data_IF_247192960397
#
_entry.id   IF_247192960397
#
_cell.length_a   1.000
_cell.length_b   1.000
_cell.length_c   1.000
_cell.angle_alpha   90.00
_cell.angle_beta   90.00
_cell.angle_gamma   90.00
#
_symmetry.space_group_name_H-M   'P 1'
#
loop_
_entity.id
_entity.type
_entity.pdbx_description
1 polymer ?
#
# COMPACT_ATOMS: atom_id res chain seq x y z
N UNK A 1 13.22 -40.07 12.62
CA UNK A 1 13.92 -39.74 11.75
C UNK A 1 13.40 -38.59 10.86
N UNK A 2 13.64 -37.17 11.76
CA UNK A 2 14.79 -36.47 11.01
C UNK A 2 14.91 -36.66 9.27
N UNK A 3 14.57 -36.03 8.72
CA UNK A 3 15.71 -35.12 7.40
C UNK A 3 15.96 -33.79 7.45
N UNK A 4 16.67 -33.44 7.97
CA UNK A 4 17.44 -32.71 8.31
C UNK A 4 17.78 -31.37 6.53
N UNK A 5 17.65 -30.27 6.86
CA UNK A 5 18.73 -29.24 5.91
C UNK A 5 19.40 -29.32 4.58
N UNK A 6 19.04 -28.81 3.70
CA UNK A 6 19.94 -27.98 2.92
C UNK A 6 19.14 -26.89 2.25
N UNK A 7 19.24 -25.53 3.55
CA UNK A 7 19.23 -24.61 3.09
C UNK A 7 20.94 -24.27 2.17
N UNK A 8 20.14 -23.97 1.07
CA UNK A 8 21.73 -24.31 -0.32
C UNK A 8 22.68 -23.17 -0.03
N UNK A 9 23.40 -23.19 0.42
CA UNK A 9 24.65 -21.85 0.83
C UNK A 9 24.90 -20.57 -0.10
N UNK A 10 25.19 -19.79 0.14
CA UNK A 10 26.06 -18.90 -0.45
C UNK A 10 27.00 -19.79 -1.96
N UNK A 11 27.17 -19.33 -3.08
CA UNK A 11 28.36 -19.61 -3.29
C UNK A 11 29.19 -18.30 -3.97
N UNK A 12 29.62 -17.37 -3.17
CA UNK A 12 30.39 -16.65 -3.57
C UNK A 12 32.13 -16.61 -3.70
N UNK A 13 32.59 -17.02 -4.58
CA UNK A 13 33.88 -17.16 -5.16
C UNK A 13 33.99 -15.97 -5.21
N UNK A 14 34.87 -14.95 -4.09
CA UNK A 14 35.95 -14.36 -4.00
C UNK A 14 37.13 -14.39 -3.45
N UNK A 15 38.55 -14.58 -4.39
CA UNK A 15 39.50 -14.47 -3.60
C UNK A 15 39.98 -13.54 -3.47
N UNK A 16 40.65 -13.34 -2.04
CA UNK A 16 41.03 -12.11 -1.40
C UNK A 16 41.94 -11.03 -2.20
N UNK A 17 41.61 -9.86 -1.50
CA UNK A 17 42.28 -8.26 -2.06
C UNK A 17 41.28 -7.41 -1.66
N UNK A 18 41.53 -7.26 -0.15
CA UNK A 18 41.38 -5.77 0.65
C UNK A 18 39.66 -4.77 0.29
N UNK A 19 39.39 -4.28 1.63
CA UNK A 19 38.33 -3.59 1.48
C UNK A 19 36.59 -3.67 1.65
N UNK A 20 36.17 -3.68 2.91
CA UNK A 20 34.67 -3.73 3.08
C UNK A 20 33.91 -2.56 2.09
N UNK A 21 33.26 -3.19 1.09
CA UNK A 21 32.01 -2.33 0.38
C UNK A 21 31.51 -3.00 0.26
N UNK A 22 29.96 -3.04 0.82
CA UNK A 22 29.23 -4.10 0.70
C UNK A 22 28.54 -3.85 -0.93
N UNK A 23 28.71 -4.57 -1.92
CA UNK A 23 28.63 -4.46 -3.67
C UNK A 23 27.39 -4.57 -3.62
N UNK A 24 26.43 -3.76 -3.93
CA UNK A 24 25.15 -3.39 -4.82
C UNK A 24 24.99 -4.44 -5.57
N UNK A 25 23.97 -5.55 -5.82
CA UNK A 25 23.88 -6.51 -6.69
C UNK A 25 23.44 -5.94 -8.24
N UNK A 26 24.37 -6.18 -9.17
CA UNK A 26 24.33 -6.14 -10.87
C UNK A 26 23.48 -6.89 -11.61
N UNK A 27 22.62 -6.46 -11.70
CA UNK A 27 21.22 -7.34 -12.61
C UNK A 27 21.75 -7.80 -13.90
N UNK A 28 22.61 -8.59 -14.52
CA UNK A 28 23.01 -9.01 -15.89
C UNK A 28 21.86 -9.77 -16.83
N UNK A 29 21.00 -9.57 -16.45
CA UNK A 29 19.73 -10.11 -17.77
C UNK A 29 18.23 -10.02 -17.47
N UNK A 30 17.41 -10.00 -18.14
CA UNK A 30 16.60 -10.10 -17.83
C UNK A 30 15.53 -10.70 -16.74
N UNK A 31 15.94 -12.67 -16.49
CA UNK A 31 15.54 -13.08 -15.67
C UNK A 31 16.07 -12.74 -14.33
N UNK A 32 17.26 -12.59 -14.08
CA UNK A 32 17.94 -12.03 -12.93
C UNK A 32 16.99 -10.36 -12.41
N UNK A 33 16.96 -9.56 -13.19
CA UNK A 33 15.88 -8.47 -12.95
C UNK A 33 14.60 -8.89 -12.39
N UNK A 34 13.60 -9.83 -13.00
CA UNK A 34 12.30 -10.43 -12.80
C UNK A 34 12.65 -10.52 -11.22
N UNK A 35 13.15 -11.80 -10.91
CA UNK A 35 13.87 -12.50 -9.99
C UNK A 35 13.82 -11.54 -8.52
N UNK A 36 14.73 -10.52 -9.14
CA UNK A 36 15.19 -9.26 -8.17
C UNK A 36 13.61 -8.97 -7.74
N UNK A 37 12.72 -8.31 -8.88
CA UNK A 37 11.88 -7.95 -8.22
C UNK A 37 10.49 -8.48 -7.58
N UNK A 38 10.49 -9.90 -7.67
CA UNK A 38 9.64 -10.60 -7.71
C UNK A 38 9.81 -11.32 -5.85
N UNK A 39 11.19 -11.06 -6.07
CA UNK A 39 11.50 -11.28 -4.17
C UNK A 39 11.09 -11.00 -3.04
N UNK A 40 10.87 -9.58 -3.46
CA UNK A 40 10.42 -8.19 -2.43
C UNK A 40 9.34 -7.50 -3.04
N UNK A 41 8.60 -6.98 -1.94
CA UNK A 41 7.32 -6.21 -2.21
C UNK A 41 7.98 -5.17 -2.67
N UNK A 42 8.71 -4.41 -2.14
CA UNK A 42 9.54 -3.01 -2.86
C UNK A 42 10.64 -2.91 -3.44
N UNK A 43 11.63 -2.98 -4.32
CA UNK A 43 12.66 -3.25 -5.28
C UNK A 43 13.33 -2.30 -5.80
N UNK A 44 14.34 -1.55 -5.68
CA UNK A 44 14.85 0.01 -6.45
C UNK A 44 16.20 -0.63 -7.28
N UNK A 45 15.96 -0.09 -8.67
CA UNK A 45 17.04 -0.54 -9.53
C UNK A 45 17.46 0.52 -10.23
N UNK A 46 18.43 1.17 -9.87
CA UNK A 46 19.46 2.27 -10.36
C UNK A 46 19.54 1.52 -12.21
N UNK A 47 19.04 2.41 -13.11
CA UNK A 47 19.36 2.43 -14.78
C UNK A 47 20.49 3.29 -14.82
N UNK A 48 21.71 2.60 -14.90
CA UNK A 48 22.87 3.66 -15.62
C UNK A 48 23.51 2.67 -16.37
N UNK A 49 24.20 3.54 -17.85
CA UNK A 49 24.71 2.73 -18.64
C UNK A 49 26.18 2.88 -18.24
N UNK A 50 26.55 3.91 -17.48
CA UNK A 50 27.74 3.80 -16.84
C UNK A 50 27.86 4.43 -15.33
N UNK A 51 29.03 4.51 -14.61
CA UNK A 51 29.45 4.85 -13.46
C UNK A 51 29.98 6.52 -13.52
N UNK A 52 29.96 6.46 -14.74
CA UNK A 52 30.19 7.93 -14.93
C UNK A 52 28.92 8.87 -15.31
N UNK A 53 28.02 8.13 -15.50
CA UNK A 53 26.84 8.33 -15.51
C UNK A 53 26.00 9.83 -14.59
N UNK A 54 25.11 10.40 -14.87
CA UNK A 54 24.87 11.56 -13.98
C UNK A 54 24.08 11.05 -12.94
N UNK A 55 24.19 11.20 -11.60
CA UNK A 55 23.08 10.81 -10.60
C UNK A 55 23.83 9.35 -10.40
N UNK A 56 24.88 8.61 -10.62
CA UNK A 56 25.39 7.27 -10.24
C UNK A 56 25.90 7.52 -8.80
N UNK A 57 26.25 8.29 -8.83
CA UNK A 57 27.39 8.15 -7.01
C UNK A 57 26.39 8.84 -5.93
N UNK A 58 25.45 9.85 -6.61
CA UNK A 58 24.38 10.41 -5.62
C UNK A 58 23.49 9.40 -5.27
N UNK A 59 23.38 8.42 -6.19
CA UNK A 59 22.40 7.21 -5.92
C UNK A 59 22.78 6.40 -5.23
N UNK A 60 24.03 5.86 -5.41
CA UNK A 60 24.99 4.92 -4.45
C UNK A 60 25.41 5.54 -2.62
N UNK A 61 25.37 7.08 -2.88
CA UNK A 61 25.16 7.66 -1.57
C UNK A 61 23.66 7.63 -0.72
N UNK A 62 22.65 7.86 -1.53
CA UNK A 62 21.24 7.37 -1.37
C UNK A 62 20.84 6.18 -0.15
N UNK A 63 22.20 5.07 -1.60
CA UNK A 63 21.53 3.52 -0.84
C UNK A 63 22.39 3.59 0.07
N UNK A 64 23.90 4.17 0.61
CA UNK A 64 24.25 3.84 2.05
C UNK A 64 23.33 4.29 3.13
N UNK A 65 22.08 4.77 3.12
CA UNK A 65 21.61 5.43 4.07
C UNK A 65 19.85 4.52 4.28
N UNK A 66 19.56 3.88 3.33
CA UNK A 66 18.76 2.87 2.79
C UNK A 66 18.76 1.68 3.31
N UNK A 67 19.02 1.19 4.66
CA UNK A 67 19.83 -0.24 4.89
C UNK A 67 18.38 -1.36 4.74
N UNK A 68 17.23 -0.94 4.94
CA UNK A 68 16.27 -1.97 4.89
C UNK A 68 15.57 -2.04 3.65
N UNK A 69 16.12 -1.41 2.24
CA UNK A 69 15.62 -1.54 0.94
C UNK A 69 16.75 -2.43 0.08
N UNK A 70 15.95 -3.48 -0.55
CA UNK A 70 16.30 -4.02 -1.85
C UNK A 70 17.10 -3.00 -3.13
N UNK A 71 17.96 -2.69 -3.41
CA UNK A 71 18.57 -2.13 -4.10
C UNK A 71 19.73 -2.31 -5.20
N UNK A 72 19.44 -2.30 -6.71
CA UNK A 72 20.24 -2.99 -7.59
C UNK A 72 20.76 -2.62 -8.49
N UNK A 73 22.27 -2.28 -9.51
CA UNK A 73 22.08 -1.31 -10.57
C UNK A 73 22.15 -2.13 -11.66
N UNK A 74 21.83 -1.64 -12.91
CA UNK A 74 21.36 -2.51 -13.96
C UNK A 74 22.11 -1.87 -15.43
N UNK A 75 22.90 -2.22 -16.35
CA UNK A 75 23.78 -1.18 -17.40
C UNK A 75 22.96 -2.03 -18.45
N UNK A 76 22.21 -3.55 -18.48
CA UNK A 76 22.23 -4.22 -19.13
C UNK A 76 20.95 -3.66 -20.24
N UNK A 77 21.37 -3.08 -22.06
CA UNK A 77 20.04 -2.70 -22.29
C UNK A 77 18.44 -3.52 -22.87
N UNK A 78 18.72 -4.93 -22.85
CA UNK A 78 17.90 -5.82 -22.55
C UNK A 78 16.85 -5.60 -21.70
N UNK A 79 17.31 -5.51 -20.37
CA UNK A 79 16.14 -4.82 -19.31
C UNK A 79 15.85 -3.52 -19.19
N UNK A 80 16.67 -2.86 -19.99
CA UNK A 80 15.88 -1.25 -20.37
C UNK A 80 14.77 -1.76 -21.05
N UNK A 81 15.11 -2.25 -22.47
CA UNK A 81 14.09 -2.17 -22.60
C UNK A 81 12.64 -2.90 -22.33
N UNK A 82 13.18 -4.02 -21.71
CA UNK A 82 11.96 -4.56 -21.06
C UNK A 82 10.88 -3.74 -20.35
N UNK A 83 11.02 -3.24 -19.55
CA UNK A 83 10.52 -1.90 -18.18
C UNK A 83 10.34 -0.73 -19.02
N UNK A 84 10.48 -0.20 -20.29
CA UNK A 84 10.50 0.97 -20.63
C UNK A 84 11.44 1.80 -20.48
N UNK A 85 12.45 1.49 -20.08
CA UNK A 85 13.30 2.86 -19.72
C UNK A 85 14.31 3.22 -21.06
N UNK A 86 14.54 4.46 -21.22
CA UNK A 86 15.18 4.52 -22.31
C UNK A 86 16.29 5.56 -22.35
N UNK A 87 16.68 5.44 -21.20
CA UNK A 87 18.34 6.63 -20.44
C UNK A 87 18.54 6.35 -19.21
N UNK A 88 19.39 6.62 -18.40
CA UNK A 88 20.06 6.74 -16.75
C UNK A 88 18.60 7.63 -16.26
N UNK A 89 18.15 6.62 -15.50
CA UNK A 89 17.53 6.45 -14.65
C UNK A 89 16.99 5.35 -13.18
N UNK A 90 16.28 6.25 -11.91
CA UNK A 90 16.20 5.43 -11.29
C UNK A 90 14.63 4.44 -11.06
N UNK A 91 14.31 3.46 -10.86
CA UNK A 91 13.09 2.77 -10.63
C UNK A 91 12.66 2.34 -9.79
N UNK A 92 11.39 2.56 -9.40
CA UNK A 92 10.85 1.53 -7.92
C UNK A 92 10.20 0.58 -8.41
N UNK A 93 9.92 -0.52 -8.14
CA UNK A 93 9.24 -1.32 -8.52
C UNK A 93 8.69 -2.21 -7.72
N UNK A 94 6.93 -2.37 -7.54
CA UNK A 94 6.44 -2.50 -6.08
C UNK A 94 5.48 -3.79 -6.96
N UNK A 95 5.53 -4.79 -5.99
CA UNK A 95 4.85 -6.12 -6.44
C UNK A 95 3.59 -5.69 -6.47
N UNK A 96 2.66 -5.86 -7.25
CA UNK A 96 1.20 -5.75 -6.99
C UNK A 96 0.40 -6.63 -6.52
N UNK A 97 1.13 -7.23 -5.40
CA UNK A 97 0.16 -8.41 -5.15
C UNK A 97 -1.24 -7.49 -4.26
N UNK A 98 -2.26 -7.79 -4.77
CA UNK A 98 -3.53 -7.41 -4.05
C UNK A 98 -3.80 -8.15 -3.22
N UNK A 99 -3.09 -8.50 -2.11
CA UNK A 99 -3.11 -9.18 -0.74
C UNK A 99 -2.73 -7.65 0.25
N UNK A 100 -3.81 -7.11 0.37
CA UNK A 100 -3.64 -5.96 1.34
C UNK A 100 -3.81 -6.75 3.01
N UNK A 101 -2.46 -6.60 3.36
CA UNK A 101 -2.35 -7.25 4.46
C UNK A 101 -3.14 -6.06 5.65
N UNK A 102 -3.49 -6.42 6.20
CA UNK A 102 -3.88 -5.35 7.88
C UNK A 102 -2.59 -4.68 8.01
N UNK A 103 -1.62 -5.38 8.02
CA UNK A 103 -0.57 -4.51 8.84
C UNK A 103 -0.09 -3.90 7.86
N UNK A 104 -0.03 -3.43 6.39
CA UNK A 104 -0.04 -2.27 5.89
C UNK A 104 -0.84 -1.39 5.78
N UNK A 105 -1.96 -1.73 5.99
CA UNK A 105 -3.20 -0.76 6.04
C UNK A 105 -2.96 0.25 8.24
N UNK A 106 -2.16 -0.49 8.87
CA UNK A 106 -2.18 0.03 10.32
C UNK A 106 -0.79 1.02 9.79
N UNK A 107 0.10 0.34 9.32
CA UNK A 107 1.34 1.40 9.01
C UNK A 107 1.62 2.17 7.98
N UNK A 108 0.34 2.73 7.28
CA UNK A 108 0.42 3.78 6.43
C UNK A 108 0.14 4.88 7.11
N UNK A 109 1.14 6.00 6.26
CA UNK A 109 0.90 7.30 6.78
C UNK A 109 -0.13 7.80 6.87
N UNK A 110 -0.96 7.53 5.65
CA UNK A 110 -2.25 7.89 5.33
C UNK A 110 -3.56 7.15 6.59
N UNK A 111 -4.02 7.85 7.90
CA UNK A 111 -4.48 7.56 8.77
C UNK A 111 -6.14 7.23 9.00
N UNK A 112 -6.50 8.30 7.56
CA UNK A 112 -8.10 8.33 7.34
C UNK A 112 -8.37 7.39 6.06
N UNK A 113 -9.32 6.46 7.18
CA UNK A 113 -9.61 4.88 5.81
C UNK A 113 -10.64 5.10 5.40
N UNK A 114 -11.58 5.00 4.36
CA UNK A 114 -12.90 4.93 3.47
C UNK A 114 -13.12 3.20 3.20
N UNK A 115 -14.07 2.64 4.03
CA UNK A 115 -14.27 1.51 3.93
C UNK A 115 -15.58 1.18 3.14
N UNK A 116 -15.58 0.84 2.49
CA UNK A 116 -16.26 -0.72 2.13
C UNK A 116 -16.82 -1.82 2.06
N UNK A 117 -18.03 -1.92 3.54
CA UNK A 117 -18.42 -2.94 3.76
C UNK A 117 -19.63 -3.74 3.18
N UNK A 118 -19.17 -4.74 2.39
CA UNK A 118 -20.25 -5.73 1.50
C UNK A 118 -20.28 -7.47 1.65
N UNK A 119 -21.20 -7.75 1.72
CA UNK A 119 -21.27 -9.15 1.41
C UNK A 119 -20.51 -9.89 -0.01
N UNK A 120 -19.94 -10.40 0.52
CA UNK A 120 -19.41 -10.57 -1.15
C UNK A 120 -19.84 -11.30 -2.26
N UNK A 121 -21.07 -11.32 -2.31
CA UNK A 121 -22.16 -12.04 -3.76
C UNK A 121 -21.57 -10.56 -5.13
N UNK A 122 -21.09 -11.46 -5.79
CA UNK A 122 -20.65 -10.81 -7.34
C UNK A 122 -21.54 -10.00 -8.05
N UNK A 123 -22.97 -10.19 -7.61
CA UNK A 123 -23.89 -9.98 -8.88
C UNK A 123 -24.58 -8.34 -8.47
N UNK A 124 -24.52 -7.71 -7.30
CA UNK A 124 -24.94 -6.46 -7.21
C UNK A 124 -23.31 -6.04 -6.40
N UNK A 125 -21.80 -6.36 -5.86
CA UNK A 125 -20.74 -5.86 -5.24
C UNK A 125 -20.07 -5.47 -6.80
N UNK A 126 -19.73 -6.09 -7.30
CA UNK A 126 -19.12 -6.01 -8.31
C UNK A 126 -18.89 -4.04 -8.89
N UNK A 127 -20.15 -3.88 -9.39
CA UNK A 127 -20.35 -2.60 -9.95
C UNK A 127 -19.97 -1.36 -8.95
N UNK A 128 -20.20 -1.83 -7.78
CA UNK A 128 -20.01 -0.55 -6.49
C UNK A 128 -18.50 -0.81 -6.01
N UNK A 129 -18.19 -1.88 -6.51
CA UNK A 129 -16.69 -2.32 -5.51
C UNK A 129 -15.78 -1.03 -6.97
N UNK A 130 -15.87 -1.12 -8.40
CA UNK A 130 -15.46 -0.70 -9.55
C UNK A 130 -15.36 0.59 -9.34
N UNK A 131 -16.73 1.09 -8.82
CA UNK A 131 -16.91 2.58 -8.90
C UNK A 131 -15.62 3.33 -7.54
N UNK A 132 -15.84 2.35 -6.53
CA UNK A 132 -15.06 2.88 -5.44
C UNK A 132 -13.84 2.76 -5.83
N UNK A 133 -13.56 1.72 -6.53
CA UNK A 133 -12.01 1.72 -7.04
C UNK A 133 -11.48 2.83 -7.75
N UNK A 134 -12.45 3.33 -9.10
CA UNK A 134 -12.15 4.47 -9.83
C UNK A 134 -12.21 5.63 -8.99
N UNK A 135 -12.65 6.24 -7.86
CA UNK A 135 -12.60 7.25 -7.17
C UNK A 135 -11.43 6.87 -5.91
N UNK A 136 -10.90 6.12 -5.67
CA UNK A 136 -9.56 6.01 -4.80
C UNK A 136 -8.89 6.99 -5.30
N UNK A 137 -8.54 7.19 -6.40
CA UNK A 137 -7.01 8.24 -7.00
C UNK A 137 -7.53 9.71 -7.04
N UNK A 138 -9.07 10.11 -6.46
CA UNK A 138 -9.23 11.52 -6.31
C UNK A 138 -8.18 11.94 -4.83
N UNK A 139 -8.49 10.54 -4.04
CA UNK A 139 -8.27 11.10 -2.31
C UNK A 139 -7.03 10.47 -2.32
N UNK A 140 -5.84 10.14 -3.10
CA UNK A 140 -4.84 9.79 -3.16
C UNK A 140 -3.63 10.74 -2.12
N UNK A 141 -3.42 9.81 -1.42
CA UNK A 141 -2.45 10.36 0.27
C UNK A 141 -3.08 11.10 1.04
N UNK A 142 -4.48 11.41 0.68
CA UNK A 142 -5.50 11.80 1.97
C UNK A 142 -6.11 10.85 2.23
N UNK A 143 -7.05 9.92 2.10
CA UNK A 143 -7.55 8.91 2.34
C UNK A 143 -6.94 7.39 1.75
N UNK A 144 -7.15 6.36 2.46
CA UNK A 144 -7.33 4.47 2.24
C UNK A 144 -8.22 3.90 1.89
N UNK A 145 -8.62 3.65 0.62
CA UNK A 145 -10.00 3.39 0.14
C UNK A 145 -9.85 1.65 0.80
N UNK A 146 -10.58 1.18 1.34
CA UNK A 146 -10.40 -0.39 2.08
C UNK A 146 -11.33 -1.33 1.70
N UNK A 147 -11.80 -2.30 1.04
CA UNK A 147 -12.62 -3.02 0.53
C UNK A 147 -13.24 -4.30 2.28
N UNK A 148 -14.36 -4.38 2.40
CA UNK A 148 -14.13 -5.53 3.70
C UNK A 148 -15.29 -6.28 3.59
N UNK A 149 -14.77 -7.56 3.26
CA UNK A 149 -16.18 -8.75 3.07
C UNK A 149 -16.80 -9.19 4.51
N UNK A 150 -18.12 -8.82 4.59
CA UNK A 150 -18.50 -8.77 5.84
C UNK A 150 -19.17 -9.83 6.07
N UNK A 151 -18.71 -11.50 4.92
CA UNK A 151 -19.40 -12.83 5.22
C UNK A 151 -18.03 -13.75 5.75
N UNK A 152 -16.75 -12.64 5.87
CA UNK A 152 -15.83 -13.39 6.29
C UNK A 152 -15.96 -13.06 7.98
N UNK A 153 -15.89 -14.23 8.59
CA UNK A 153 -15.21 -14.32 10.17
C UNK A 153 -14.48 -13.57 10.73
N UNK A 154 -13.44 -13.77 10.20
CA UNK A 154 -12.36 -12.75 10.93
C UNK A 154 -12.56 -11.34 10.49
N UNK A 155 -13.53 -10.39 9.70
CA UNK A 155 -13.92 -8.97 9.78
C UNK A 155 -14.81 -9.12 10.87
N UNK A 156 -15.32 -9.70 11.99
CA UNK A 156 -16.69 -9.81 12.29
C UNK A 156 -16.51 -8.21 13.46
N UNK A 157 -15.19 -8.35 13.76
CA UNK A 157 -15.01 -7.02 14.66
C UNK A 157 -14.86 -6.00 13.61
N UNK A 158 -14.65 -5.72 12.43
CA UNK A 158 -14.80 -4.67 12.18
C UNK A 158 -16.14 -3.92 12.15
N UNK A 159 -17.15 -4.86 11.57
CA UNK A 159 -18.42 -4.96 11.65
C UNK A 159 -19.41 -4.22 12.75
N UNK A 160 -18.92 -4.97 14.00
CA UNK A 160 -19.42 -4.58 15.11
C UNK A 160 -18.38 -3.19 15.63
N UNK A 161 -17.36 -2.98 15.13
CA UNK A 161 -16.77 -1.58 15.70
C UNK A 161 -17.67 -0.59 15.15
N UNK A 162 -18.23 -0.44 13.67
CA UNK A 162 -19.33 -0.03 12.95
C UNK A 162 -20.32 0.14 13.26
N UNK A 163 -20.94 -0.82 14.14
CA UNK A 163 -22.06 -0.94 14.79
C UNK A 163 -23.05 -1.47 13.86
N UNK A 164 -22.66 -2.47 13.01
CA UNK A 164 -23.32 -2.97 11.94
C UNK A 164 -23.39 -4.73 11.69
N UNK A 165 -24.83 -5.10 11.40
CA UNK A 165 -24.53 -6.50 11.37
C UNK A 165 -24.73 -6.71 9.85
N UNK A 166 -25.09 -8.04 9.32
CA UNK A 166 -24.70 -8.76 7.65
C UNK A 166 -25.97 -7.78 7.01
N UNK A 167 -26.91 -7.58 7.68
CA UNK A 167 -28.13 -7.05 7.15
C UNK A 167 -28.85 -5.99 6.52
N UNK A 168 -27.03 -4.91 7.55
CA UNK A 168 -27.02 -3.46 7.40
C UNK A 168 -26.10 -3.37 5.94
N UNK A 169 -25.57 -4.48 5.62
CA UNK A 169 -24.62 -4.25 4.14
C UNK A 169 -25.61 -4.06 3.32
N UNK A 170 -24.90 -3.68 1.80
CA UNK A 170 -23.60 -2.90 2.08
C UNK A 170 -23.84 -1.46 2.64
N UNK A 171 -22.70 -1.40 3.32
CA UNK A 171 -22.25 -0.24 4.22
C UNK A 171 -20.59 0.36 3.76
N UNK A 172 -20.92 1.93 3.47
CA UNK A 172 -19.33 3.09 3.32
C UNK A 172 -19.19 3.42 5.01
N UNK A 173 -18.27 3.54 5.31
CA UNK A 173 -17.82 4.30 6.79
C UNK A 173 -16.60 4.43 6.47
N UNK A 174 -16.47 5.70 7.70
CA UNK A 174 -14.93 6.71 7.37
C UNK A 174 -14.31 6.15 8.93
N UNK A 175 -13.15 5.39 9.06
CA UNK A 175 -12.37 5.16 10.38
C UNK A 175 -11.43 6.44 10.31
N UNK A 176 -11.22 7.16 10.97
CA UNK A 176 -10.05 7.98 11.33
C UNK A 176 -9.01 7.67 12.41
N UNK A 177 -8.36 7.01 11.91
CA UNK A 177 -6.87 6.18 12.87
C UNK A 177 -6.16 7.04 14.23
N UNK A 178 -6.58 8.79 13.74
CA UNK A 178 -6.01 9.97 14.61
C UNK A 178 -6.61 10.26 15.72
N UNK A 179 -7.78 10.24 15.24
CA UNK A 179 -9.28 10.72 16.89
C UNK A 179 -9.71 9.40 16.74
N UNK A 180 -9.57 8.07 16.53
CA UNK A 180 -9.97 7.08 16.50
C UNK A 180 -11.29 6.83 16.99
N UNK A 181 -11.66 7.52 16.01
CA UNK A 181 -13.26 7.90 15.32
C UNK A 181 -14.26 7.64 14.17
N UNK A 182 -15.22 7.00 14.26
CA UNK A 182 -16.14 6.37 12.64
C UNK A 182 -17.35 7.57 12.58
N UNK A 183 -17.64 7.45 10.99
CA UNK A 183 -18.31 7.97 10.73
C UNK A 183 -19.51 6.94 9.93
N UNK A 184 -20.80 7.16 9.64
CA UNK A 184 -21.34 6.10 8.88
C UNK A 184 -21.86 6.82 7.82
N UNK A 185 -21.89 6.78 6.56
CA UNK A 185 -22.54 7.23 5.53
C UNK A 185 -24.43 7.10 5.64
N UNK A 186 -24.78 8.14 5.26
CA UNK A 186 -26.37 7.68 5.87
C UNK A 186 -26.73 6.71 5.26
N UNK A 187 -27.65 5.63 5.23
CA UNK A 187 -29.11 4.86 4.65
C UNK A 187 -29.21 5.75 2.54
N UNK A 188 -29.24 4.39 2.38
CA UNK A 188 -29.56 4.13 0.89
C UNK A 188 -28.84 4.03 -0.39
N UNK A 189 -28.97 4.19 -1.65
CA UNK A 189 -28.12 3.43 -2.39
C UNK A 189 -27.07 4.53 -2.38
N UNK A 190 -25.62 3.61 -2.63
CA UNK A 190 -24.48 4.25 -2.38
C UNK A 190 -24.24 4.81 -4.03
N UNK A 191 -23.75 6.30 -4.76
CA UNK A 191 -23.54 6.40 -5.90
C UNK A 191 -22.67 7.20 -5.75
N UNK A 192 -21.59 7.48 -6.81
CA UNK A 192 -19.92 8.38 -6.97
C UNK A 192 -20.68 9.43 -5.82
N UNK A 193 -21.11 10.33 -6.55
CA UNK A 193 -21.69 11.55 -5.91
C UNK A 193 -21.81 11.48 -4.24
N UNK A 194 -22.85 10.57 -3.58
CA UNK A 194 -22.85 10.57 -2.24
C UNK A 194 -21.37 10.31 -1.57
N UNK A 195 -20.85 8.90 -2.17
CA UNK A 195 -19.63 8.71 -1.64
C UNK A 195 -18.49 9.53 -1.57
N UNK A 196 -18.27 10.73 -2.77
CA UNK A 196 -17.61 11.79 -2.40
C UNK A 196 -18.06 13.07 -1.80
N UNK A 197 -19.18 13.13 -1.78
CA UNK A 197 -19.66 14.21 -0.36
C UNK A 197 -19.67 14.06 0.55
N UNK A 198 -19.70 12.55 0.62
CA UNK A 198 -19.42 12.25 2.12
C UNK A 198 -17.73 12.51 2.74
N UNK A 199 -16.94 11.45 1.64
CA UNK A 199 -15.50 12.05 1.93
C UNK A 199 -14.82 13.50 2.06
N UNK A 200 -15.79 14.49 1.02
CA UNK A 200 -15.15 16.00 1.12
C UNK A 200 -16.12 16.28 2.00
N UNK A 201 -16.87 16.06 2.70
CA UNK A 201 -17.60 16.85 3.90
C UNK A 201 -16.36 16.38 5.41
N UNK A 202 -15.94 15.20 5.34
CA UNK A 202 -14.97 14.58 5.82
C UNK A 202 -13.73 15.89 6.25
N UNK A 203 -13.19 15.32 4.78
CA UNK A 203 -11.74 16.72 4.61
C UNK A 203 -12.06 18.05 5.54
N UNK A 204 -12.92 18.53 4.63
CA UNK A 204 -13.88 19.87 5.63
C UNK A 204 -13.91 19.68 6.91
N UNK A 205 -13.85 18.98 7.43
CA UNK A 205 -14.12 18.64 9.07
C UNK A 205 -15.54 19.00 9.28
N UNK A 206 -16.48 19.04 8.21
CA UNK A 206 -17.55 19.23 8.63
C UNK A 206 -18.87 18.25 9.23
N UNK A 207 -18.23 16.92 9.08
CA UNK A 207 -19.00 16.05 9.62
C UNK A 207 -18.39 15.61 11.18
N UNK A 208 -17.30 16.07 11.42
CA UNK A 208 -16.73 16.20 12.93
C UNK A 208 -17.42 17.23 13.63
N UNK A 209 -17.55 18.46 13.16
CA UNK A 209 -18.74 19.40 13.69
C UNK A 209 -19.85 18.79 13.99
N UNK A 210 -20.20 18.32 12.83
CA UNK A 210 -22.06 17.75 13.16
C UNK A 210 -21.83 16.36 14.59
N UNK A 211 -20.63 15.56 14.58
CA UNK A 211 -21.10 14.74 15.50
C UNK A 211 -20.70 14.99 16.75
N UNK A 212 -19.84 16.46 16.82
CA UNK A 212 -19.70 16.82 18.08
C UNK A 212 -20.75 17.71 18.59
N UNK A 213 -21.66 18.20 17.60
CA UNK A 213 -23.08 18.81 18.13
C UNK A 213 -24.36 18.02 18.60
N UNK A 214 -23.91 16.43 17.40
CA UNK A 214 -25.09 15.38 18.38
C UNK A 214 -24.43 15.30 19.43
N UNK A 215 -23.34 14.84 20.53
CA UNK A 215 -22.93 14.62 21.57
C UNK A 215 -23.17 15.48 22.67
N UNK A 216 -24.12 15.78 23.51
CA UNK A 216 -23.78 16.95 24.19
C UNK A 216 -23.09 17.10 25.22
N UNK A 217 -22.75 18.61 24.81
CA UNK A 217 -21.67 18.72 25.87
C UNK A 217 -21.94 18.68 27.23
N UNK A 218 -21.42 17.09 28.22
CA UNK A 218 -21.72 17.02 29.71
C UNK A 218 -21.03 18.69 30.45
N UNK A 219 -21.69 19.04 30.35
CA UNK A 219 -21.66 20.28 31.09
C UNK A 219 -22.18 19.98 32.39
N UNK A 220 -21.23 19.28 33.48
CA UNK A 220 -21.25 18.70 34.33
C UNK A 220 -20.43 19.67 35.57
N UNK A 221 -20.82 20.49 35.99
CA UNK A 221 -20.02 22.04 36.99
C UNK A 221 -19.66 20.93 37.78
N UNK A 222 -18.50 21.99 37.86
CA UNK A 222 -17.53 22.04 39.34
C UNK A 222 -16.96 23.21 39.10
#
# INVERSE_FOLDING_TARGET
MIFLTVFSLLTVCVTAGDEESGSIIRLKDVPAAEAFIDSVEVAVIGFFETEAARGYKEFLAAVKQMETLPVALCSEKEVWAKYGIASDTISIFRKSEIHETAVGLFQSSVKTHLLLMADGGREHSEPLQQRFRDLAPKYAGKMLFVLVNGREKSNTRVLEYFGLKSRDLPRIGIYDGVLDKKWLMAPGEITTERVQNFCDSFLDGDLQKQKEAETPEDKTEL
#
